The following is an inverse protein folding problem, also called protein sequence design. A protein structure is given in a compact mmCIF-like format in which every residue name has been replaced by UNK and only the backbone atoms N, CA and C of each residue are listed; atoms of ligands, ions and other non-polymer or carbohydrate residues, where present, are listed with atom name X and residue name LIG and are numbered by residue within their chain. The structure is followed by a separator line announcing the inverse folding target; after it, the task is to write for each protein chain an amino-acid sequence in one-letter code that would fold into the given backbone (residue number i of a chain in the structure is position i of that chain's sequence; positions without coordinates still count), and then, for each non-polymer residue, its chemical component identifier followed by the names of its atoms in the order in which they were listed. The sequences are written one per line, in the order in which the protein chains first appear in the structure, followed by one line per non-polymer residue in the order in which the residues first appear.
data_IF_130039517221
#
_entry.id   IF_130039517221
#
_cell.length_a   1.000
_cell.length_b   1.000
_cell.length_c   1.000
_cell.angle_alpha   90.00
_cell.angle_beta   90.00
_cell.angle_gamma   90.00
#
_symmetry.space_group_name_H-M   'P 1'
#
loop_
_entity.id
_entity.type
_entity.pdbx_description
1 polymer ?
#
# COMPACT_ATOMS: atom_id res chain seq x y z
N UNK A 1 9.82 22.70 1.80
CA UNK A 1 10.46 22.23 2.99
C UNK A 1 9.79 23.05 4.13
N UNK A 2 9.10 22.79 5.22
CA UNK A 2 9.29 23.80 6.38
C UNK A 2 9.09 23.10 7.73
N UNK A 3 9.62 21.99 7.77
CA UNK A 3 10.12 21.32 9.22
C UNK A 3 11.38 21.61 9.08
N UNK A 4 11.76 22.58 10.02
CA UNK A 4 13.43 23.02 10.18
C UNK A 4 14.11 22.65 11.11
N UNK A 5 13.07 21.99 12.35
CA UNK A 5 13.73 21.21 13.77
C UNK A 5 14.57 19.88 13.50
N UNK A 6 14.07 19.05 12.16
CA UNK A 6 14.26 17.26 12.29
C UNK A 6 15.69 17.50 11.03
N UNK A 7 16.91 17.79 11.49
CA UNK A 7 18.17 17.86 10.71
C UNK A 7 17.88 17.23 9.07
N UNK A 8 17.09 15.84 9.20
CA UNK A 8 17.37 15.57 7.67
C UNK A 8 16.02 15.74 6.73
N UNK A 9 14.88 16.31 7.46
CA UNK A 9 13.67 16.13 6.95
C UNK A 9 13.49 16.52 5.60
N UNK A 10 14.42 18.23 5.61
CA UNK A 10 14.33 18.90 3.89
C UNK A 10 15.13 18.30 3.04
N UNK A 11 15.95 17.18 3.44
CA UNK A 11 16.81 16.49 2.77
C UNK A 11 16.08 15.17 2.25
N UNK A 12 15.13 14.14 3.08
CA UNK A 12 14.44 13.42 2.76
C UNK A 12 12.87 13.84 1.57
N UNK A 13 12.79 15.25 2.60
CA UNK A 13 11.90 15.65 1.15
C UNK A 13 12.23 16.46 0.01
N UNK A 14 13.36 16.17 -0.40
CA UNK A 14 14.10 16.98 -1.67
C UNK A 14 14.03 15.89 -2.20
N UNK A 15 14.72 14.75 -1.59
CA UNK A 15 15.44 13.67 -1.91
C UNK A 15 14.19 12.85 -2.80
N UNK A 16 12.45 12.78 -2.05
CA UNK A 16 11.50 12.10 -2.22
C UNK A 16 11.02 12.68 -3.39
N UNK A 17 10.97 14.43 -3.12
CA UNK A 17 10.26 14.90 -4.88
C UNK A 17 11.03 15.03 -6.01
N UNK A 18 12.31 14.78 -5.77
CA UNK A 18 12.73 14.14 -6.80
C UNK A 18 12.77 12.58 -7.86
N UNK A 19 12.69 11.89 -6.46
CA UNK A 19 12.30 10.37 -7.06
C UNK A 19 10.81 10.24 -7.95
N UNK A 20 10.01 11.22 -7.39
CA UNK A 20 8.44 11.29 -7.83
C UNK A 20 8.64 12.41 -9.18
N UNK A 21 9.67 13.57 -9.59
CA UNK A 21 9.57 14.31 -10.45
C UNK A 21 8.80 15.33 -9.77
N UNK A 22 8.77 15.71 -8.91
CA UNK A 22 7.44 17.24 -8.43
C UNK A 22 9.19 17.65 -7.64
N UNK A 23 8.79 18.80 -7.76
CA UNK A 23 9.75 20.00 -7.33
C UNK A 23 9.26 20.66 -5.99
N UNK A 24 10.41 20.64 -5.05
CA UNK A 24 10.90 20.77 -3.57
C UNK A 24 11.41 22.28 -3.94
N UNK A 25 10.63 23.46 -2.78
CA UNK A 25 11.10 24.36 -2.41
C UNK A 25 11.72 24.37 -0.89
N UNK A 26 12.91 24.23 -1.63
CA UNK A 26 13.82 25.06 0.31
C UNK A 26 15.06 25.83 0.06
N UNK A 27 14.57 26.35 1.40
CA UNK A 27 15.86 28.00 1.90
C UNK A 27 17.13 27.27 2.50
N UNK A 28 18.16 27.62 1.23
CA UNK A 28 19.31 26.86 2.48
C UNK A 28 19.73 28.35 3.25
N UNK A 29 18.89 27.45 4.66
CA UNK A 29 19.32 28.78 5.54
C UNK A 29 21.34 28.11 6.60
N UNK A 30 21.78 28.78 6.92
CA UNK A 30 23.10 28.93 7.18
C UNK A 30 22.47 28.12 8.45
N UNK A 31 22.84 26.65 8.56
CA UNK A 31 23.15 25.82 10.20
C UNK A 31 23.29 26.73 11.34
N UNK A 32 23.70 27.63 11.33
CA UNK A 32 23.81 29.04 12.84
C UNK A 32 22.58 29.63 13.19
N UNK A 33 21.41 29.74 12.16
CA UNK A 33 20.69 30.49 12.13
C UNK A 33 20.01 29.97 13.89
N UNK A 34 19.82 31.03 14.70
CA UNK A 34 19.57 31.28 15.78
C UNK A 34 17.66 31.25 15.90
N UNK A 35 17.13 31.67 14.72
CA UNK A 35 15.70 31.77 14.51
C UNK A 35 15.44 30.74 13.46
N UNK A 36 15.18 29.59 13.65
CA UNK A 36 14.20 28.57 12.58
C UNK A 36 12.86 29.25 12.43
N UNK A 37 12.70 29.73 11.51
CA UNK A 37 11.34 30.55 11.36
C UNK A 37 11.06 29.66 9.79
N UNK A 38 9.61 29.04 10.30
CA UNK A 38 9.10 28.48 8.57
C UNK A 38 8.39 29.28 7.45
N UNK A 39 7.45 30.53 8.26
CA UNK A 39 6.65 31.41 8.00
C UNK A 39 7.18 31.96 6.58
N UNK A 40 8.54 32.83 6.14
CA UNK A 40 9.24 33.29 4.90
C UNK A 40 9.37 32.16 4.22
N UNK A 41 9.85 30.94 4.65
CA UNK A 41 9.91 29.78 3.09
C UNK A 41 8.59 29.23 3.01
N UNK A 42 7.35 29.33 3.58
CA UNK A 42 6.13 28.75 3.43
C UNK A 42 5.77 30.00 2.15
N UNK A 43 5.73 31.42 2.45
CA UNK A 43 5.23 32.68 1.58
C UNK A 43 6.15 32.47 0.12
N UNK A 44 7.71 32.39 0.11
CA UNK A 44 8.60 32.64 -0.74
C UNK A 44 7.89 30.89 -1.78
N UNK A 45 7.38 30.31 -1.09
CA UNK A 45 7.07 28.77 -1.92
C UNK A 45 5.92 29.11 -2.84
N UNK A 46 4.85 30.10 -1.98
CA UNK A 46 3.35 30.11 -2.43
C UNK A 46 3.88 31.16 -3.80
N UNK A 47 4.95 32.23 -3.87
CA UNK A 47 4.68 33.22 -4.28
C UNK A 47 5.82 32.26 -5.72
N UNK A 48 6.64 31.54 -5.44
CA UNK A 48 7.00 31.04 -6.20
C UNK A 48 5.93 30.21 -7.46
N UNK A 49 5.01 29.34 -6.89
CA UNK A 49 4.04 28.45 -7.15
C UNK A 49 2.77 28.90 -7.74
N UNK A 50 2.81 30.69 -7.38
CA UNK A 50 2.01 31.42 -8.06
C UNK A 50 2.71 31.81 -9.70
N UNK A 51 3.78 32.01 -9.59
CA UNK A 51 4.89 32.44 -10.63
C UNK A 51 4.82 31.59 -11.64
N UNK A 52 5.02 29.75 -11.30
CA UNK A 52 5.50 28.85 -12.12
C UNK A 52 4.37 28.22 -12.63
N UNK A 53 2.84 29.07 -12.06
CA UNK A 53 1.60 27.75 -12.12
C UNK A 53 1.30 27.05 -11.61
N UNK A 54 1.64 26.64 -10.66
CA UNK A 54 1.63 25.24 -9.90
C UNK A 54 0.35 25.34 -9.07
N UNK A 55 -0.73 24.14 -9.98
CA UNK A 55 -1.95 24.04 -9.43
C UNK A 55 -2.28 23.37 -7.57
N UNK A 56 -1.01 22.86 -7.02
CA UNK A 56 -1.20 22.36 -5.67
C UNK A 56 0.36 22.60 -5.05
N UNK A 57 0.06 23.34 -3.85
CA UNK A 57 0.93 23.78 -2.70
C UNK A 57 0.84 22.92 -1.81
N UNK A 58 1.81 21.72 -0.98
CA UNK A 58 2.37 21.11 -0.12
C UNK A 58 3.21 21.77 0.63
N UNK A 59 2.82 21.93 2.17
CA UNK A 59 3.78 22.65 3.26
C UNK A 59 3.75 21.46 3.82
N UNK A 60 5.06 21.17 4.14
CA UNK A 60 5.54 20.32 5.62
C UNK A 60 6.13 20.86 6.49
N UNK A 61 5.44 20.76 7.61
CA UNK A 61 5.43 21.11 8.91
C UNK A 61 6.03 20.56 9.93
N UNK A 62 6.67 20.98 10.85
CA UNK A 62 7.39 20.20 11.73
C UNK A 62 6.41 19.43 12.61
N UNK A 63 6.35 18.03 13.10
CA UNK A 63 5.61 17.16 13.78
C UNK A 63 7.01 16.88 14.98
N UNK A 64 5.66 16.94 15.70
CA UNK A 64 6.59 16.46 17.04
C UNK A 64 5.33 15.57 18.09
N UNK A 65 6.10 14.68 18.61
CA UNK A 65 5.25 13.47 19.59
C UNK A 65 5.19 14.58 20.55
N UNK A 66 5.31 15.46 21.45
CA UNK A 66 4.72 16.44 22.10
C UNK A 66 4.27 17.65 21.86
N UNK A 67 2.99 18.01 21.98
CA UNK A 67 2.67 19.23 21.66
C UNK A 67 2.97 20.43 22.80
N UNK A 68 3.77 21.55 22.13
CA UNK A 68 4.01 22.46 22.55
C UNK A 68 3.58 24.21 21.97
N UNK A 69 3.14 24.86 23.34
CA UNK A 69 2.06 25.97 22.81
C UNK A 69 3.31 27.16 22.05
N UNK A 70 4.76 27.39 21.68
CA UNK A 70 5.17 27.53 20.66
C UNK A 70 4.83 27.41 19.49
N UNK A 71 5.18 25.68 18.84
CA UNK A 71 4.87 24.96 17.93
C UNK A 71 3.09 25.38 17.40
N UNK A 72 2.21 25.50 18.34
CA UNK A 72 0.80 25.96 18.33
C UNK A 72 1.09 26.77 17.80
N UNK A 73 1.38 28.19 17.94
CA UNK A 73 1.63 29.56 17.82
C UNK A 73 2.05 29.62 16.21
N UNK A 74 3.50 28.93 16.26
CA UNK A 74 4.06 29.09 15.04
C UNK A 74 3.22 27.98 13.71
N UNK A 75 2.15 27.13 14.08
CA UNK A 75 1.46 26.51 13.07
C UNK A 75 0.05 27.68 12.69
N UNK A 76 -0.50 28.03 13.81
CA UNK A 76 -1.24 29.59 13.81
C UNK A 76 -0.98 30.85 12.75
N UNK A 77 0.38 30.81 13.16
CA UNK A 77 0.26 32.10 12.49
C UNK A 77 0.80 32.01 10.90
N UNK A 78 1.19 30.89 10.72
CA UNK A 78 1.33 30.18 9.44
C UNK A 78 0.19 30.16 8.64
N UNK A 79 -1.28 29.17 9.52
CA UNK A 79 -2.22 29.67 8.73
C UNK A 79 -2.77 30.38 8.37
N UNK A 80 -3.04 31.69 9.69
CA UNK A 80 -3.51 32.98 9.86
C UNK A 80 -2.72 33.54 8.10
N UNK A 81 -1.17 33.42 8.07
CA UNK A 81 -0.44 33.89 6.64
C UNK A 81 -0.59 33.57 5.47
N UNK A 82 -0.90 32.11 5.48
CA UNK A 82 -0.72 31.90 3.89
C UNK A 82 -2.73 31.09 3.83
N UNK A 83 -3.60 31.22 4.74
CA UNK A 83 -4.70 30.91 4.41
C UNK A 83 -4.85 29.67 3.44
N UNK A 84 -4.44 28.18 4.33
CA UNK A 84 -4.29 27.22 3.48
C UNK A 84 -5.70 26.46 2.68
N UNK A 85 -6.41 25.66 1.92
CA UNK A 85 -7.48 25.38 1.69
C UNK A 85 -7.61 24.32 2.57
N UNK A 86 -6.73 23.87 3.36
CA UNK A 86 -6.56 22.55 3.94
C UNK A 86 -5.63 22.06 4.61
N UNK A 87 -6.02 21.78 6.01
CA UNK A 87 -5.30 21.68 7.15
C UNK A 87 -5.55 20.32 7.44
N UNK A 88 -4.43 19.41 7.13
CA UNK A 88 -4.44 18.01 7.55
C UNK A 88 -3.59 17.72 8.60
N UNK A 89 -3.80 17.39 9.74
CA UNK A 89 -3.19 16.26 10.70
C UNK A 89 -2.97 15.00 9.87
N UNK A 90 -1.54 14.41 10.01
CA UNK A 90 -1.03 13.14 9.62
C UNK A 90 -1.13 12.36 11.33
N UNK A 91 -1.72 11.68 11.57
CA UNK A 91 -2.17 10.61 12.95
C UNK A 91 -1.20 9.31 12.48
N UNK A 92 -0.61 8.69 14.10
CA UNK A 92 -0.26 7.35 13.63
C UNK A 92 -1.82 6.56 14.19
N UNK A 93 -2.05 5.63 13.13
CA UNK A 93 -3.44 4.82 13.35
C UNK A 93 -3.12 3.79 14.69
N UNK A 94 -1.59 3.69 14.80
CA UNK A 94 -1.21 2.40 16.12
C UNK A 94 -0.97 2.97 17.55
N UNK A 95 -1.47 4.79 17.51
CA UNK A 95 -0.81 5.28 19.06
C UNK A 95 -1.93 5.11 19.63
N UNK A 96 -3.66 4.73 18.70
CA UNK A 96 -5.15 4.69 19.82
C UNK A 96 -5.53 5.83 20.58
N UNK A 97 -5.82 5.94 21.68
CA UNK A 97 -6.18 7.00 22.41
C UNK A 97 -5.23 8.43 22.27
N UNK A 98 -3.74 8.54 22.37
CA UNK A 98 -3.07 9.72 21.66
C UNK A 98 -3.37 10.21 20.74
N UNK A 99 -3.55 9.55 19.62
CA UNK A 99 -3.79 10.01 18.54
C UNK A 99 -5.36 11.11 18.00
N UNK A 100 -6.15 10.66 19.19
CA UNK A 100 -7.21 11.27 19.53
C UNK A 100 -7.36 12.46 20.55
N UNK A 101 -6.33 12.31 21.22
CA UNK A 101 -5.95 13.53 22.26
C UNK A 101 -5.21 14.91 20.99
N UNK A 102 -4.35 14.11 20.62
CA UNK A 102 -3.18 15.17 19.76
C UNK A 102 -4.72 15.54 18.54
N UNK A 103 -5.44 14.66 17.96
CA UNK A 103 -6.31 14.95 17.29
C UNK A 103 -7.13 16.35 17.77
N UNK A 104 -8.25 16.28 18.56
CA UNK A 104 -8.54 17.02 19.03
C UNK A 104 -7.84 18.49 19.73
N UNK A 105 -6.42 18.83 20.35
CA UNK A 105 -5.86 19.85 20.65
C UNK A 105 -5.48 20.51 19.27
N UNK A 106 -4.78 19.73 18.31
CA UNK A 106 -4.80 20.47 17.26
C UNK A 106 -5.98 21.02 16.62
N UNK A 107 -7.13 20.38 16.55
CA UNK A 107 -8.82 20.98 15.93
C UNK A 107 -8.96 22.40 16.83
N UNK A 108 -8.60 22.15 17.93
CA UNK A 108 -8.84 23.46 19.18
C UNK A 108 -8.29 24.45 18.51
N UNK A 109 -6.89 24.27 18.67
CA UNK A 109 -6.03 25.13 18.39
C UNK A 109 -5.67 25.83 17.32
N UNK A 110 -5.44 24.81 15.70
CA UNK A 110 -5.06 25.55 14.97
C UNK A 110 -6.07 25.17 13.98
N UNK A 111 -7.63 24.32 14.30
CA UNK A 111 -8.25 24.03 13.43
C UNK A 111 -8.00 23.07 11.90
N UNK A 112 -8.37 21.80 12.19
CA UNK A 112 -7.99 20.92 11.39
C UNK A 112 -9.48 20.57 9.58
N UNK A 113 -9.01 20.82 8.91
CA UNK A 113 -9.92 20.59 8.03
C UNK A 113 -10.25 18.64 7.01
N UNK A 114 -9.19 18.25 7.82
CA UNK A 114 -9.72 16.51 7.95
C UNK A 114 -7.95 15.84 8.19
N UNK A 115 -7.85 14.62 8.71
CA UNK A 115 -7.00 14.01 9.07
C UNK A 115 -6.24 12.99 7.90
N UNK A 116 -5.23 12.44 8.19
CA UNK A 116 -4.59 11.24 7.75
C UNK A 116 -3.97 10.48 8.66
N UNK A 117 -4.53 9.60 8.21
CA UNK A 117 -4.06 8.13 9.14
C UNK A 117 -2.91 7.43 8.46
N UNK A 118 -1.72 7.07 9.35
CA UNK A 118 -0.41 6.76 8.82
C UNK A 118 -0.59 5.23 9.61
N UNK A 119 0.12 4.42 9.40
CA UNK A 119 0.29 3.06 9.03
C UNK A 119 -1.26 2.51 9.45
N UNK A 120 -1.99 2.52 8.95
CA UNK A 120 -3.26 1.88 9.11
C UNK A 120 -3.35 0.49 8.03
N UNK A 121 -2.71 0.16 7.83
CA UNK A 121 -2.09 -1.99 7.54
C UNK A 121 -2.38 -2.48 9.03
N UNK A 122 -1.68 -1.87 9.78
CA UNK A 122 -1.47 -2.32 11.54
C UNK A 122 -2.67 -2.06 11.94
N UNK A 123 -3.74 -1.33 11.65
CA UNK A 123 -4.87 -1.49 12.67
C UNK A 123 -6.16 -2.18 11.80
N UNK A 124 -6.02 -3.27 12.36
CA UNK A 124 -7.18 -3.96 11.63
C UNK A 124 -9.03 -3.96 12.02
N UNK A 125 -8.64 -3.22 12.89
CA UNK A 125 -10.07 -2.69 13.77
C UNK A 125 -10.51 -0.93 13.44
N UNK A 126 -9.90 -0.65 13.22
CA UNK A 126 -10.24 1.05 12.37
C UNK A 126 -10.41 1.95 13.86
N UNK A 127 -9.97 1.32 14.76
CA UNK A 127 -10.32 1.90 16.20
C UNK A 127 -9.85 3.55 16.20
N UNK A 128 -8.66 4.00 15.92
CA UNK A 128 -8.49 5.08 15.80
C UNK A 128 -9.19 6.08 14.67
N UNK A 129 -9.61 4.92 13.77
CA UNK A 129 -10.49 6.06 12.40
C UNK A 129 -11.96 6.58 13.11
N UNK A 130 -12.61 5.67 13.69
CA UNK A 130 -13.34 5.56 14.48
C UNK A 130 -13.55 6.42 16.06
N UNK A 131 -12.89 6.84 16.22
CA UNK A 131 -12.04 7.50 17.68
C UNK A 131 -12.48 9.10 17.51
N UNK A 132 -11.21 9.22 16.29
CA UNK A 132 -11.13 10.79 16.22
C UNK A 132 -12.15 11.02 14.91
N UNK A 133 -12.98 10.73 14.31
CA UNK A 133 -14.19 11.06 13.63
C UNK A 133 -15.04 11.26 14.33
N UNK A 134 -15.44 10.42 15.55
CA UNK A 134 -16.33 10.47 16.87
C UNK A 134 -16.32 12.05 17.92
N UNK A 135 -14.82 11.87 18.30
CA UNK A 135 -14.41 13.16 19.00
C UNK A 135 -14.33 14.12 18.33
N UNK A 136 -14.11 14.41 17.10
CA UNK A 136 -13.18 15.78 16.97
C UNK A 136 -14.25 15.86 15.38
N UNK A 137 -15.11 15.70 14.69
CA UNK A 137 -16.23 15.41 13.91
C UNK A 137 -15.36 15.32 12.43
N UNK A 138 -14.08 15.71 12.42
CA UNK A 138 -13.26 15.57 11.31
C UNK A 138 -13.61 14.33 10.16
N UNK A 139 -13.33 14.96 8.90
CA UNK A 139 -13.03 13.80 8.28
C UNK A 139 -11.65 13.08 8.21
N UNK A 140 -11.72 12.15 8.33
CA UNK A 140 -10.68 11.01 7.84
C UNK A 140 -10.43 11.15 6.06
N UNK A 141 -9.11 11.60 5.12
CA UNK A 141 -9.45 11.94 3.95
C UNK A 141 -8.52 10.74 3.09
N UNK A 142 -7.41 10.23 3.70
CA UNK A 142 -6.68 9.48 3.05
C UNK A 142 -5.47 8.69 4.14
N UNK A 143 -5.81 7.40 4.26
CA UNK A 143 -4.93 6.10 4.92
C UNK A 143 -3.62 5.91 4.26
N UNK A 144 -2.60 6.12 5.15
CA UNK A 144 -1.62 5.58 4.71
C UNK A 144 -1.13 3.69 4.69
N UNK A 145 -1.14 2.94 4.04
CA UNK A 145 -1.29 1.62 4.32
C UNK A 145 0.10 0.82 3.62
N UNK A 146 1.15 1.80 3.54
CA UNK A 146 2.62 1.06 3.01
C UNK A 146 3.46 2.59 3.29
N UNK A 147 5.14 2.22 3.50
CA UNK A 147 5.99 3.26 3.38
C UNK A 147 5.66 3.90 1.80
N UNK A 148 5.84 3.36 0.67
CA UNK A 148 5.65 3.61 -0.61
C UNK A 148 4.83 5.19 -0.65
N UNK A 149 4.78 6.24 -1.49
CA UNK A 149 4.01 6.70 -2.24
C UNK A 149 2.69 6.34 -2.60
N UNK A 150 3.03 5.29 -3.20
CA UNK A 150 1.63 4.68 -3.86
C UNK A 150 0.63 3.81 -2.64
N UNK A 151 1.34 3.52 -1.30
CA UNK A 151 0.36 3.17 -0.49
C UNK A 151 -0.45 4.59 0.22
N UNK A 152 -0.91 5.72 -0.34
CA UNK A 152 -1.77 6.42 0.11
C UNK A 152 -3.00 6.27 -0.50
N UNK A 153 -4.18 5.90 0.15
CA UNK A 153 -4.95 5.50 -0.61
C UNK A 153 -6.54 6.45 0.15
N UNK A 154 -7.11 6.80 -0.40
CA UNK A 154 -8.44 8.06 -0.15
C UNK A 154 -9.20 7.20 0.64
N UNK A 155 -9.52 7.70 1.47
CA UNK A 155 -10.34 7.36 3.03
C UNK A 155 -11.81 7.14 2.46
N UNK A 156 -12.18 5.29 2.03
CA UNK A 156 -13.79 5.20 1.77
C UNK A 156 -14.68 4.60 3.24
N UNK A 157 -14.88 5.37 3.56
CA UNK A 157 -16.00 5.22 4.73
C UNK A 157 -17.07 3.71 4.69
N UNK A 158 -17.65 3.48 3.95
CA UNK A 158 -18.43 2.37 3.70
C UNK A 158 -17.22 0.89 3.44
N UNK A 159 -16.62 1.35 2.80
CA UNK A 159 -15.46 0.19 2.85
C UNK A 159 -14.75 -0.34 4.22
N UNK A 160 -14.63 0.95 4.95
CA UNK A 160 -14.19 0.77 6.17
C UNK A 160 -15.11 0.22 7.33
N UNK A 161 -15.85 0.55 7.16
CA UNK A 161 -17.55 -0.36 7.84
C UNK A 161 -17.14 -1.19 7.61
N UNK A 162 -17.70 -1.66 6.70
CA UNK A 162 -17.56 -2.96 6.31
C UNK A 162 -16.34 -4.09 6.97
N UNK A 163 -15.13 -3.44 6.31
CA UNK A 163 -13.53 -4.24 6.72
C UNK A 163 -13.66 -4.75 8.40
N UNK A 164 -14.50 -3.34 9.06
CA UNK A 164 -14.64 -3.76 10.79
C UNK A 164 -15.77 -4.50 10.76
N UNK A 165 -16.54 -4.94 10.19
CA UNK A 165 -17.74 -6.39 10.29
C UNK A 165 -17.47 -7.34 9.97
N UNK A 166 -16.36 -7.12 9.38
CA UNK A 166 -15.68 -8.66 8.49
C UNK A 166 -16.39 -8.93 7.59
N UNK A 167 -17.08 -8.11 7.03
CA UNK A 167 -17.34 -8.53 5.61
C UNK A 167 -16.78 -8.17 4.30
N UNK A 168 -15.79 -7.89 4.97
CA UNK A 168 -14.53 -7.55 3.91
C UNK A 168 -14.67 -6.42 3.01
N UNK A 169 -13.44 -5.95 1.89
CA UNK A 169 -14.12 -5.22 0.91
C UNK A 169 -13.88 -6.11 -0.60
N UNK A 170 -15.09 -6.44 -0.82
CA UNK A 170 -14.80 -6.85 -2.22
C UNK A 170 -14.90 -5.76 -3.50
N UNK A 171 -15.40 -4.42 -2.79
CA UNK A 171 -14.70 -3.10 -4.39
C UNK A 171 -13.30 -3.30 -4.28
N UNK A 172 -12.69 -2.88 -3.20
CA UNK A 172 -10.98 -2.99 -2.78
C UNK A 172 -10.50 -4.25 -4.21
N UNK A 173 -10.76 -5.33 -3.65
CA UNK A 173 -10.50 -6.45 -4.29
C UNK A 173 -10.47 -6.49 -5.48
N UNK A 174 -12.02 -5.71 -6.06
CA UNK A 174 -12.44 -5.91 -7.60
C UNK A 174 -11.24 -4.76 -8.81
N UNK A 175 -11.04 -3.45 -7.57
CA UNK A 175 -10.70 -2.50 -8.53
C UNK A 175 -9.18 -2.85 -8.36
N UNK A 176 -8.11 -3.60 -7.14
CA UNK A 176 -7.25 -3.45 -7.20
C UNK A 176 -6.78 -4.95 -8.52
N UNK A 177 -7.66 -5.89 -8.18
CA UNK A 177 -7.67 -6.92 -9.57
C UNK A 177 -7.82 -6.07 -10.82
N UNK A 178 -8.97 -5.45 -11.20
CA UNK A 178 -8.85 -4.85 -12.57
C UNK A 178 -7.38 -4.19 -13.11
N UNK A 179 -6.94 -3.31 -12.11
CA UNK A 179 -5.83 -2.43 -11.95
C UNK A 179 -4.71 -3.16 -12.48
N UNK A 180 -4.54 -4.36 -12.27
CA UNK A 180 -3.24 -5.40 -12.66
C UNK A 180 -3.21 -6.03 -13.61
N UNK A 181 -4.70 -6.73 -13.83
CA UNK A 181 -5.12 -7.30 -14.74
C UNK A 181 -5.60 -6.40 -16.33
N UNK A 182 -4.82 -6.81 -17.49
CA UNK A 182 -6.05 -6.24 -18.66
C UNK A 182 -6.98 -7.36 -19.34
N UNK A 183 -8.16 -7.15 -19.31
CA UNK A 183 -8.94 -7.82 -19.83
C UNK A 183 -9.06 -8.69 -20.72
N UNK A 184 -7.66 -8.32 -21.54
CA UNK A 184 -7.58 -9.86 -22.96
C UNK A 184 -6.54 -10.32 -22.17
N UNK A 185 -5.94 -10.06 -20.99
CA UNK A 185 -5.08 -11.08 -20.09
C UNK A 185 -5.77 -12.34 -19.70
N UNK A 186 -7.02 -11.66 -19.00
CA UNK A 186 -8.20 -12.77 -18.16
C UNK A 186 -8.63 -13.53 -19.27
N UNK A 187 -9.32 -12.84 -20.47
CA UNK A 187 -9.91 -13.51 -21.43
C UNK A 187 -8.93 -15.20 -21.70
N UNK A 188 -7.55 -14.40 -22.19
CA UNK A 188 -6.27 -15.60 -22.45
C UNK A 188 -6.50 -16.67 -21.43
N UNK A 189 -5.99 -16.14 -19.91
CA UNK A 189 -6.03 -16.94 -19.24
C UNK A 189 -7.23 -17.81 -19.31
N UNK A 190 -8.57 -17.37 -19.23
CA UNK A 190 -9.81 -18.10 -19.37
C UNK A 190 -9.92 -19.68 -20.52
N UNK A 191 -9.03 -19.17 -21.60
CA UNK A 191 -9.02 -19.84 -22.35
C UNK A 191 -7.97 -20.85 -22.59
N UNK A 192 -6.71 -20.68 -21.92
CA UNK A 192 -6.14 -21.48 -21.41
C UNK A 192 -6.18 -22.68 -20.09
N UNK A 193 -6.75 -21.93 -19.48
CA UNK A 193 -7.34 -23.06 -18.74
C UNK A 193 -8.61 -23.82 -19.59
N UNK A 194 -9.28 -23.41 -19.87
CA UNK A 194 -10.03 -24.09 -20.83
C UNK A 194 -9.56 -25.42 -21.69
N UNK A 195 -8.60 -24.78 -22.35
CA UNK A 195 -7.57 -25.81 -23.42
C UNK A 195 -6.91 -26.68 -22.76
N UNK A 196 -6.86 -26.85 -21.41
CA UNK A 196 -5.70 -27.61 -20.53
C UNK A 196 -4.34 -27.44 -20.55
N UNK A 197 -4.40 -25.65 -21.50
CA UNK A 197 -2.41 -25.53 -22.05
C UNK A 197 -2.33 -24.58 -20.53
N UNK A 198 -2.70 -24.47 -19.32
CA UNK A 198 -1.70 -23.55 -18.42
C UNK A 198 -0.57 -24.46 -17.88
N UNK A 199 0.28 -23.73 -18.02
CA UNK A 199 1.55 -24.15 -18.29
C UNK A 199 2.49 -23.26 -16.61
N UNK A 200 4.02 -24.10 -15.95
CA UNK A 200 4.23 -23.30 -14.97
C UNK A 200 4.72 -21.91 -15.42
N UNK A 201 4.75 -21.42 -16.87
CA UNK A 201 5.22 -20.41 -17.21
C UNK A 201 4.39 -19.39 -17.20
N UNK A 202 2.71 -19.88 -16.92
CA UNK A 202 1.77 -19.10 -16.98
C UNK A 202 1.53 -18.68 -15.16
N UNK A 203 1.91 -20.20 -14.43
CA UNK A 203 2.22 -19.96 -13.03
C UNK A 203 2.74 -19.13 -12.60
N UNK A 204 4.17 -19.05 -13.32
CA UNK A 204 4.82 -17.54 -13.36
C UNK A 204 4.36 -16.40 -12.80
N UNK A 205 3.95 -16.18 -14.11
CA UNK A 205 3.05 -14.65 -14.46
C UNK A 205 2.30 -14.56 -13.51
N UNK A 206 0.83 -15.45 -13.10
CA UNK A 206 0.44 -15.02 -11.85
C UNK A 206 0.79 -14.85 -10.70
N UNK A 207 1.94 -15.77 -10.30
CA UNK A 207 2.67 -14.90 -8.93
C UNK A 207 3.52 -14.15 -9.01
N UNK A 208 3.67 -13.26 -10.15
CA UNK A 208 3.95 -12.21 -10.31
C UNK A 208 3.29 -10.65 -10.09
N UNK A 209 2.04 -11.16 -10.32
CA UNK A 209 0.80 -9.91 -10.92
C UNK A 209 -0.09 -10.30 -9.51
N UNK A 210 0.25 -11.58 -9.11
CA UNK A 210 -0.09 -11.23 -7.13
C UNK A 210 0.49 -10.68 -6.36
N UNK A 211 2.17 -10.89 -6.47
CA UNK A 211 3.02 -9.68 -6.31
C UNK A 211 2.71 -8.29 -5.79
N UNK A 212 2.36 -7.84 -7.52
CA UNK A 212 1.78 -6.71 -7.82
C UNK A 212 0.81 -6.18 -6.82
N UNK A 213 -0.07 -6.88 -6.91
CA UNK A 213 -1.79 -6.34 -6.14
C UNK A 213 -1.22 -5.94 -4.45
N UNK A 214 -0.05 -6.16 -4.07
CA UNK A 214 0.06 -5.65 -2.08
C UNK A 214 0.68 -7.25 -1.75
N UNK A 215 0.85 -7.08 -0.53
CA UNK A 215 0.69 -8.59 0.27
C UNK A 215 0.06 -9.70 0.24
N UNK A 216 0.24 -10.40 0.33
CA UNK A 216 -0.96 -11.63 0.40
C UNK A 216 -1.57 -10.75 1.80
N UNK A 217 -1.47 -10.67 2.48
CA UNK A 217 -2.45 -10.52 4.07
C UNK A 217 -3.41 -9.60 3.22
N UNK A 218 -2.71 -8.28 3.12
CA UNK A 218 -3.93 -7.39 2.35
C UNK A 218 -5.01 -7.86 1.52
N UNK A 219 -4.90 -8.97 0.62
CA UNK A 219 -5.37 -9.56 -0.52
C UNK A 219 -6.66 -10.19 0.48
N UNK A 220 -5.90 -11.30 1.65
CA UNK A 220 -6.93 -12.29 2.33
C UNK A 220 -7.57 -11.03 3.09
N UNK A 221 -7.16 -9.73 3.77
CA UNK A 221 -7.81 -9.06 4.76
C UNK A 221 -9.57 -8.55 3.64
N UNK A 222 -9.21 -8.68 2.51
CA UNK A 222 -10.52 -8.02 1.48
C UNK A 222 -11.61 -9.18 1.29
N UNK A 223 -10.60 -10.49 1.42
CA UNK A 223 -12.18 -11.45 1.24
C UNK A 223 -12.86 -11.49 2.26
N UNK A 224 -13.78 -12.00 1.95
CA UNK A 224 -15.09 -12.04 3.08
C UNK A 224 -14.88 -13.55 3.96
N UNK A 225 -15.07 -13.58 4.96
CA UNK A 225 -14.74 -14.68 6.07
C UNK A 225 -13.26 -14.95 6.21
N UNK A 226 -12.70 -14.64 5.69
CA UNK A 226 -11.03 -14.83 5.44
C UNK A 226 -10.06 -13.27 6.53
N UNK A 227 -10.96 -12.57 6.61
CA UNK A 227 -10.26 -11.13 7.21
C UNK A 227 -10.18 -11.40 8.29
N UNK A 228 -8.86 -11.44 9.21
CA UNK A 228 -8.60 -11.60 10.18
C UNK A 228 -8.48 -12.74 10.76
N UNK A 229 -8.76 -14.11 10.24
CA UNK A 229 -8.61 -15.38 10.41
C UNK A 229 -6.81 -15.87 10.08
N UNK A 230 -6.39 -15.40 9.44
CA UNK A 230 -4.95 -15.56 8.89
C UNK A 230 -3.86 -14.76 9.40
N UNK A 231 -3.27 -15.23 10.47
CA UNK A 231 -2.31 -15.02 11.41
C UNK A 231 -1.06 -14.89 9.84
N UNK A 232 -0.30 -13.84 10.41
CA UNK A 232 0.79 -13.94 9.48
C UNK A 232 2.19 -14.57 9.81
N UNK A 233 2.29 -15.60 10.62
CA UNK A 233 2.63 -16.51 10.69
C UNK A 233 2.71 -17.61 9.42
N UNK A 234 1.26 -17.85 9.08
CA UNK A 234 0.91 -18.91 8.23
C UNK A 234 0.68 -18.28 6.96
N UNK A 235 1.86 -17.31 6.50
CA UNK A 235 1.54 -16.96 5.61
C UNK A 235 3.06 -16.82 5.17
N UNK A 236 3.87 -17.71 4.49
CA UNK A 236 5.09 -17.46 4.08
C UNK A 236 5.54 -16.63 2.35
N UNK A 237 5.97 -15.82 3.05
CA UNK A 237 6.13 -14.79 1.46
C UNK A 237 7.38 -15.28 0.98
N UNK A 238 8.41 -15.82 1.75
CA UNK A 238 9.89 -16.57 1.34
C UNK A 238 9.60 -17.66 0.82
N UNK A 239 8.40 -18.41 0.86
CA UNK A 239 7.83 -19.96 0.24
C UNK A 239 7.46 -19.34 -1.31
N UNK A 240 7.04 -17.77 -1.33
CA UNK A 240 6.49 -17.24 -3.15
C UNK A 240 7.86 -17.65 -3.50
N UNK A 241 8.62 -16.20 -2.96
CA UNK A 241 10.06 -16.43 -3.58
C UNK A 241 10.84 -17.51 -3.82
N UNK A 242 11.22 -18.69 -2.97
CA UNK A 242 11.80 -19.43 -3.31
C UNK A 242 11.01 -20.47 -4.51
N UNK A 243 9.51 -20.71 -4.98
CA UNK A 243 8.46 -21.14 -5.78
C UNK A 243 9.55 -20.38 -7.23
N UNK A 244 9.48 -18.89 -7.14
CA UNK A 244 9.36 -18.01 -8.70
C UNK A 244 10.94 -18.55 -8.63
N UNK A 245 11.97 -18.51 -7.65
CA UNK A 245 13.35 -19.14 -7.97
C UNK A 245 13.48 -20.43 -8.64
N UNK A 246 12.81 -21.09 -8.02
CA UNK A 246 12.22 -22.95 -9.05
C UNK A 246 12.10 -22.73 -10.04
N UNK A 247 11.11 -21.75 -10.75
CA UNK A 247 11.05 -22.23 -11.99
C UNK A 247 11.34 -21.24 -13.08
N UNK A 248 12.17 -20.61 -12.45
CA UNK A 248 13.77 -19.08 -13.47
C UNK A 248 14.40 -20.30 -13.21
N UNK A 249 14.90 -21.16 -12.38
CA UNK A 249 16.20 -22.02 -12.66
C UNK A 249 15.31 -23.38 -13.43
N UNK A 250 14.37 -23.80 -14.16
CA UNK A 250 14.19 -24.62 -14.92
C UNK A 250 14.06 -23.92 -16.43
N UNK A 251 14.20 -24.60 -17.35
CA UNK A 251 14.56 -24.03 -19.06
C UNK A 251 13.25 -24.16 -19.78
N UNK A 252 13.39 -22.86 -20.26
CA UNK A 252 11.61 -23.05 -21.54
C UNK A 252 10.67 -24.15 -21.21
N UNK A 253 11.75 -25.05 -22.24
CA UNK A 253 11.03 -26.70 -22.43
C UNK A 253 10.49 -26.83 -20.58
N UNK A 254 10.74 -27.30 -19.72
CA UNK A 254 10.27 -27.66 -18.92
C UNK A 254 9.46 -26.96 -18.04
N UNK A 255 9.51 -25.66 -18.47
CA UNK A 255 8.34 -24.73 -17.73
C UNK A 255 6.83 -24.84 -18.83
N UNK A 256 7.20 -24.62 -19.63
CA UNK A 256 6.04 -25.25 -20.96
C UNK A 256 5.45 -27.06 -20.83
N UNK A 257 6.50 -27.91 -20.20
CA UNK A 257 5.80 -29.27 -20.10
C UNK A 257 6.69 -29.66 -18.52
N UNK A 258 5.78 -29.34 -17.89
CA UNK A 258 6.53 -30.05 -15.92
C UNK A 258 6.40 -31.59 -16.22
N UNK A 259 5.92 -32.46 -17.35
CA UNK A 259 6.04 -33.80 -17.27
C UNK A 259 7.11 -34.15 -17.07
N UNK A 260 8.13 -33.49 -18.06
CA UNK A 260 9.53 -33.76 -18.71
C UNK A 260 10.40 -33.80 -17.09
N UNK A 261 9.98 -33.85 -16.13
CA UNK A 261 11.00 -32.62 -15.08
C UNK A 261 10.95 -34.48 -13.97
N UNK A 262 11.92 -34.94 -14.14
CA UNK A 262 11.79 -36.37 -13.88
C UNK A 262 13.93 -35.72 -12.72
N UNK A 263 13.71 -37.15 -11.97
CA UNK A 263 14.67 -36.77 -10.92
C UNK A 263 16.09 -35.68 -11.12
N UNK A 264 16.54 -36.47 -12.30
CA UNK A 264 17.46 -35.57 -12.38
C UNK A 264 17.37 -34.12 -12.72
N UNK A 265 16.56 -33.69 -13.78
CA UNK A 265 16.50 -32.71 -13.69
C UNK A 265 16.01 -31.90 -12.49
N UNK A 266 14.91 -32.44 -11.49
CA UNK A 266 14.78 -32.20 -10.27
C UNK A 266 16.23 -31.64 -9.58
N UNK A 267 16.91 -32.09 -9.27
CA UNK A 267 18.63 -31.94 -8.60
C UNK A 267 18.77 -30.97 -9.41
N UNK A 268 19.24 -30.69 -10.77
CA UNK A 268 19.89 -29.43 -11.52
C UNK A 268 18.87 -28.33 -10.81
N UNK A 269 17.71 -28.64 -10.57
CA UNK A 269 16.46 -27.15 -10.83
C UNK A 269 16.81 -26.65 -9.19
N UNK A 270 17.00 -27.55 -8.32
CA UNK A 270 17.28 -27.45 -6.77
C UNK A 270 18.85 -26.36 -6.81
N UNK A 271 19.37 -27.26 -7.32
CA UNK A 271 20.96 -26.15 -6.87
C UNK A 271 20.92 -25.54 -7.60
N UNK A 272 19.87 -25.23 -8.93
CA UNK A 272 20.16 -23.66 -9.75
C UNK A 272 19.52 -22.44 -8.93
N UNK A 273 18.28 -23.23 -7.89
CA UNK A 273 16.99 -22.36 -7.57
C UNK A 273 17.80 -22.05 -5.65
N UNK A 274 18.96 -22.66 -5.70
CA UNK A 274 19.39 -22.84 -4.03
C UNK A 274 18.52 -23.47 -3.25
N UNK A 275 17.42 -24.33 -3.67
CA UNK A 275 16.20 -25.29 -2.75
C UNK A 275 16.37 -26.82 -2.70
N UNK A 276 15.99 -27.51 -2.45
CA UNK A 276 16.22 -29.00 -2.41
C UNK A 276 15.23 -29.62 -2.98
N UNK A 277 15.52 -30.56 -3.46
CA UNK A 277 14.96 -31.41 -4.49
C UNK A 277 13.38 -31.15 -3.59
N UNK A 278 12.92 -32.17 -2.58
CA UNK A 278 11.95 -31.87 -1.54
C UNK A 278 11.10 -30.52 -2.20
N UNK A 279 11.55 -29.42 -1.98
CA UNK A 279 10.82 -28.14 -2.22
C UNK A 279 10.22 -27.95 -3.98
N UNK A 280 10.96 -28.93 -4.70
CA UNK A 280 10.93 -28.59 -6.24
C UNK A 280 9.63 -29.43 -6.47
N UNK A 281 9.90 -31.16 -5.93
CA UNK A 281 8.71 -31.49 -5.89
C UNK A 281 7.76 -31.31 -5.31
N UNK A 282 7.29 -30.74 -4.00
CA UNK A 282 6.11 -30.12 -3.47
C UNK A 282 5.81 -28.71 -4.56
N UNK A 283 6.25 -28.11 -5.09
CA UNK A 283 6.11 -26.90 -5.76
C UNK A 283 5.43 -27.92 -6.89
N UNK A 284 5.92 -28.60 -7.99
CA UNK A 284 5.45 -29.18 -9.18
C UNK A 284 4.18 -29.83 -8.27
N UNK A 285 3.70 -30.89 -7.50
CA UNK A 285 2.66 -31.10 -6.76
C UNK A 285 1.35 -30.19 -6.30
N UNK A 286 2.04 -29.03 -5.88
CA UNK A 286 1.14 -27.99 -5.65
C UNK A 286 0.65 -27.19 -7.02
N UNK A 287 1.70 -27.32 -8.06
CA UNK A 287 1.00 -26.97 -9.10
C UNK A 287 -0.05 -27.86 -9.65
N UNK A 288 0.35 -29.21 -10.12
CA UNK A 288 -1.13 -29.85 -10.45
C UNK A 288 -2.07 -29.69 -9.56
N UNK A 289 -2.05 -29.83 -7.80
CA UNK A 289 -3.40 -29.66 -7.32
C UNK A 289 -3.97 -27.98 -8.07
N UNK A 290 -3.54 -26.77 -7.99
CA UNK A 290 -3.63 -25.37 -8.91
C UNK A 290 -4.51 -25.55 -10.09
N UNK A 291 -3.58 -26.82 -10.68
CA UNK A 291 -4.50 -26.95 -11.75
C UNK A 291 -5.74 -27.51 -12.33
N UNK A 292 -5.98 -28.55 -11.58
CA UNK A 292 -6.99 -29.22 -11.75
C UNK A 292 -7.57 -28.43 -10.76
N UNK A 293 -7.47 -27.74 -9.91
CA UNK A 293 -8.92 -26.84 -8.77
C UNK A 293 -9.56 -25.91 -9.55
N UNK A 294 -8.69 -25.31 -10.78
CA UNK A 294 -9.14 -23.97 -11.74
C UNK A 294 -9.72 -24.78 -12.28
N UNK A 295 -9.21 -25.97 -13.26
CA UNK A 295 -10.46 -26.64 -14.15
C UNK A 295 -11.44 -26.78 -13.41
N UNK A 296 -11.87 -27.48 -12.20
CA UNK A 296 -13.07 -27.96 -11.64
C UNK A 296 -13.75 -26.21 -11.66
N UNK A 297 -13.25 -25.11 -11.21
CA UNK A 297 -13.66 -23.41 -11.29
C UNK A 297 -14.65 -23.26 -12.09
N UNK A 298 -13.87 -23.49 -13.93
CA UNK A 298 -13.83 -23.25 -14.72
C UNK A 298 -15.17 -24.25 -15.06
N UNK A 299 -15.43 -25.54 -15.06
CA UNK A 299 -16.32 -26.16 -15.34
C UNK A 299 -17.32 -25.85 -14.74
N UNK A 300 -17.79 -25.62 -13.16
CA UNK A 300 -18.49 -25.35 -12.59
C UNK A 300 -19.38 -23.81 -13.02
N UNK A 301 -18.23 -22.94 -13.11
CA UNK A 301 -19.17 -21.61 -14.10
C UNK A 301 -19.88 -21.82 -15.06
N UNK A 302 -20.02 -22.69 -15.69
CA UNK A 302 -20.76 -23.52 -17.01
C UNK A 302 -22.21 -24.38 -16.79
N UNK A 303 -22.08 -24.69 -15.33
CA UNK A 303 -23.21 -25.16 -15.16
C UNK A 303 -24.28 -23.83 -13.86
N UNK A 304 -23.39 -22.90 -13.75
CA UNK A 304 -24.21 -21.64 -13.08
C UNK A 304 -24.72 -20.64 -14.08
N UNK A 305 -23.99 -20.59 -15.52
CA UNK A 305 -24.17 -19.54 -16.52
C UNK A 305 -25.36 -20.19 -17.69
N UNK A 306 -26.15 -20.94 -17.53
CA UNK A 306 -27.03 -21.96 -17.31
C UNK A 306 -28.68 -21.36 -17.47
N UNK A 307 -28.41 -20.62 -16.62
CA UNK A 307 -29.90 -19.42 -16.27
C UNK A 307 -30.02 -18.26 -16.81
N UNK A 308 -29.85 -18.03 -17.94
CA UNK A 308 -30.26 -16.55 -18.05
C UNK A 308 -31.22 -16.99 -19.24
#
# INVERSE_FOLDING_TARGET
ACDLVRPAAVDQLVTLGTGLGIAVHTNPMPADSAQKNPLPIAKAALERARKELFDVVIIDTTGRLQIDDAMMQELVAMKTAIKPDEVLLVADAMTGQTAVDIATTFDEKVGLTGVILSKFDSDTRGGAALSIKSITGKPIKFVGISEKPDGLEPFYPDRMANRILGMGDIVSLVEKAQSVIEEQEALELEQKLRKETFTLEDYLQELRRFKKMGSMKQVLDMMPGLAGQISEDQIDENQLKRNEAIILSMTKKERLNHLIIGPTRRSRIARGSGTSVAEVAKLLKDFEKTRSMMKKMVKNKKMLGGFQ
#
